data_IF_288773661277
#
_entry.id   IF_288773661277
#
_cell.length_a   1.000
_cell.length_b   1.000
_cell.length_c   1.000
_cell.angle_alpha   90.00
_cell.angle_beta   90.00
_cell.angle_gamma   90.00
#
_symmetry.space_group_name_H-M   'P 1'
#
loop_
_entity.id
_entity.type
_entity.pdbx_description
1 polymer ?
#
# COMPACT_ATOMS: atom_id res chain seq x y z
N UNK A 1 27.63 -56.32 32.97
CA UNK A 1 26.74 -55.07 32.88
C UNK A 1 25.56 -55.24 33.10
N UNK A 2 24.41 -54.48 34.08
CA UNK A 2 23.18 -54.63 33.69
C UNK A 2 22.34 -54.67 31.97
N UNK A 3 22.04 -55.30 31.29
CA UNK A 3 20.96 -54.81 30.20
C UNK A 3 20.33 -54.05 30.44
N UNK A 4 19.27 -53.72 31.57
CA UNK A 4 17.80 -53.36 31.69
C UNK A 4 19.15 -51.27 32.03
N UNK A 5 20.21 -51.69 32.33
CA UNK A 5 21.01 -49.97 32.82
C UNK A 5 21.16 -49.51 31.27
N UNK A 6 21.85 -50.70 30.15
CA UNK A 6 21.88 -50.12 29.18
C UNK A 6 20.77 -49.48 27.86
N UNK A 7 19.49 -50.22 28.11
CA UNK A 7 18.72 -49.92 27.81
C UNK A 7 17.65 -48.62 28.11
N UNK A 8 17.98 -48.22 29.53
CA UNK A 8 17.48 -46.99 29.64
C UNK A 8 18.58 -45.62 29.29
N UNK A 9 19.56 -45.84 29.66
CA UNK A 9 21.01 -45.13 28.61
C UNK A 9 20.68 -44.99 26.79
N UNK A 10 20.43 -46.18 26.39
CA UNK A 10 19.60 -45.41 24.92
C UNK A 10 18.86 -44.44 25.17
N UNK A 11 17.50 -45.17 25.95
CA UNK A 11 16.20 -43.87 26.02
C UNK A 11 16.77 -42.93 26.04
N UNK A 12 17.62 -42.19 27.56
CA UNK A 12 17.68 -41.17 27.74
C UNK A 12 17.94 -40.40 26.67
N UNK A 13 19.20 -40.79 26.18
CA UNK A 13 19.73 -40.11 24.97
C UNK A 13 18.96 -39.84 23.92
N UNK A 14 18.06 -40.92 23.11
CA UNK A 14 16.94 -40.56 22.01
C UNK A 14 16.15 -39.80 22.58
N UNK A 15 15.38 -39.52 23.96
CA UNK A 15 14.46 -38.14 24.10
C UNK A 15 15.71 -37.03 24.19
N UNK A 16 16.98 -37.42 24.69
CA UNK A 16 17.93 -35.82 24.53
C UNK A 16 17.80 -35.46 23.70
N UNK A 17 18.47 -36.06 22.13
CA UNK A 17 18.06 -35.82 21.10
C UNK A 17 17.02 -35.30 20.13
N UNK A 18 15.72 -35.75 20.59
CA UNK A 18 14.38 -35.62 20.32
C UNK A 18 14.22 -34.03 20.52
N UNK A 19 14.78 -33.77 21.75
CA UNK A 19 13.99 -32.84 22.25
C UNK A 19 15.01 -31.59 21.89
N UNK A 20 16.72 -31.59 21.41
CA UNK A 20 17.22 -30.57 20.96
C UNK A 20 16.93 -30.33 19.61
N UNK A 21 16.09 -31.39 18.84
CA UNK A 21 16.11 -31.02 17.65
C UNK A 21 14.65 -30.46 17.38
N UNK A 22 13.64 -30.61 18.62
CA UNK A 22 12.03 -29.81 18.28
C UNK A 22 12.49 -28.17 18.70
N UNK A 23 13.69 -28.06 20.00
CA UNK A 23 14.34 -26.94 20.25
C UNK A 23 14.90 -26.36 18.95
N UNK A 24 15.77 -27.28 18.26
CA UNK A 24 16.57 -26.62 17.36
C UNK A 24 15.81 -26.07 16.30
N UNK A 25 14.33 -26.69 15.65
CA UNK A 25 13.36 -26.64 14.40
C UNK A 25 12.39 -25.03 15.24
N UNK A 26 12.18 -25.06 16.11
CA UNK A 26 11.61 -23.78 16.50
C UNK A 26 12.34 -22.67 16.67
N UNK A 27 13.52 -22.32 17.00
CA UNK A 27 14.32 -21.68 16.77
C UNK A 27 14.57 -21.06 15.40
N UNK A 28 14.81 -22.08 14.28
CA UNK A 28 14.94 -21.13 12.82
C UNK A 28 13.50 -21.42 12.42
N UNK A 29 12.58 -21.83 12.97
CA UNK A 29 11.10 -21.05 12.37
C UNK A 29 11.04 -19.85 13.03
N UNK A 30 11.43 -19.59 14.42
CA UNK A 30 11.36 -18.40 14.84
C UNK A 30 12.38 -17.25 14.06
N UNK A 31 13.23 -17.36 13.76
CA UNK A 31 14.34 -16.88 13.16
C UNK A 31 14.16 -16.71 11.91
N UNK A 32 13.47 -17.17 11.03
CA UNK A 32 12.95 -16.94 9.75
C UNK A 32 11.61 -16.00 9.81
N UNK A 33 10.93 -15.65 10.65
CA UNK A 33 9.86 -14.87 10.80
C UNK A 33 10.13 -13.35 11.62
N UNK A 34 11.41 -13.20 11.97
CA UNK A 34 11.92 -11.94 12.27
C UNK A 34 12.24 -10.57 11.25
N UNK A 35 12.53 -11.07 10.45
CA UNK A 35 13.61 -10.35 9.51
C UNK A 35 12.87 -10.41 8.48
N UNK A 36 11.00 -10.39 8.12
CA UNK A 36 10.53 -9.34 6.62
C UNK A 36 10.61 -8.26 7.40
N UNK A 37 11.62 -7.97 6.24
CA UNK A 37 11.56 -5.86 5.87
C UNK A 37 9.94 -5.64 5.39
N UNK A 38 9.56 -4.30 6.25
CA UNK A 38 8.34 -3.78 5.65
C UNK A 38 8.61 -3.86 4.32
N UNK A 39 7.10 -4.09 3.77
CA UNK A 39 6.69 -3.94 2.26
C UNK A 39 6.45 -2.59 2.02
N UNK A 40 7.10 -2.19 1.36
CA UNK A 40 6.84 -0.45 0.70
C UNK A 40 6.72 -0.01 0.04
N UNK A 41 5.80 0.30 -0.75
CA UNK A 41 5.57 1.21 -2.24
C UNK A 41 5.79 2.35 -1.72
N UNK A 42 6.08 3.21 -2.90
CA UNK A 42 6.07 5.05 -3.09
C UNK A 42 5.74 5.00 -4.42
N UNK A 43 4.73 5.67 -5.07
CA UNK A 43 4.75 5.47 -6.46
C UNK A 43 4.47 7.51 -6.39
N UNK A 44 4.43 7.87 -7.89
CA UNK A 44 4.74 8.92 -8.03
C UNK A 44 4.06 9.16 -8.87
N UNK A 45 2.93 10.22 -9.24
CA UNK A 45 2.31 10.50 -10.77
C UNK A 45 3.56 11.83 -10.95
N UNK A 46 4.17 12.02 -12.27
CA UNK A 46 4.81 13.45 -12.80
C UNK A 46 3.42 14.21 -12.95
N UNK A 47 4.19 15.51 -13.24
CA UNK A 47 3.47 16.52 -13.72
C UNK A 47 2.72 16.67 -15.24
N UNK A 48 1.51 16.89 -15.16
CA UNK A 48 1.16 17.43 -16.49
C UNK A 48 0.12 15.97 -16.86
N UNK A 49 -0.41 14.94 -16.48
CA UNK A 49 -1.46 14.40 -16.12
C UNK A 49 -2.65 15.15 -15.93
N UNK A 50 -3.20 15.77 -17.08
CA UNK A 50 -4.25 16.63 -17.09
C UNK A 50 -5.58 15.83 -16.78
N UNK A 51 -6.04 16.10 -15.42
CA UNK A 51 -8.02 15.50 -15.56
C UNK A 51 -8.98 16.02 -15.94
N UNK A 52 -9.06 15.47 -17.10
CA UNK A 52 -9.95 16.19 -17.75
C UNK A 52 -11.81 16.28 -16.57
N UNK A 53 -12.70 16.90 -16.69
CA UNK A 53 -13.81 16.86 -16.71
C UNK A 53 -14.58 15.66 -16.23
N UNK A 54 -15.05 15.16 -15.13
CA UNK A 54 -15.13 14.13 -14.67
C UNK A 54 -14.16 13.28 -13.24
N UNK A 55 -14.60 11.80 -13.24
CA UNK A 55 -13.95 11.12 -13.15
C UNK A 55 -12.75 10.17 -13.52
N UNK A 56 -11.30 10.50 -12.95
CA UNK A 56 -10.60 10.08 -13.48
C UNK A 56 -9.70 8.96 -12.38
N UNK A 57 -8.68 8.00 -12.91
CA UNK A 57 -7.81 7.34 -12.02
C UNK A 57 -6.27 7.74 -12.00
N UNK A 58 -5.86 8.15 -11.38
CA UNK A 58 -4.69 8.40 -11.06
C UNK A 58 -3.67 7.73 -11.64
N UNK A 59 -2.79 7.79 -12.30
CA UNK A 59 -1.50 7.20 -13.03
C UNK A 59 0.13 7.33 -12.37
N UNK A 60 0.44 6.46 -12.00
CA UNK A 60 1.63 6.63 -11.66
C UNK A 60 2.97 6.16 -12.47
N UNK A 61 3.73 7.30 -12.78
CA UNK A 61 4.37 7.17 -13.76
C UNK A 61 5.62 6.64 -13.06
N UNK A 62 6.33 6.72 -12.05
CA UNK A 62 7.30 6.49 -11.32
C UNK A 62 7.08 5.65 -10.33
N UNK A 63 8.40 4.89 -9.38
CA UNK A 63 8.32 3.94 -8.44
C UNK A 63 9.03 4.48 -7.80
N UNK A 64 9.44 5.53 -7.07
CA UNK A 64 10.54 5.69 -5.96
C UNK A 64 11.15 4.59 -5.19
N UNK A 65 10.70 3.55 -4.85
CA UNK A 65 11.07 3.16 -3.59
C UNK A 65 9.61 1.69 -3.65
N UNK A 66 10.26 0.34 -4.24
CA UNK A 66 9.69 -0.86 -3.98
C UNK A 66 10.61 -1.59 -3.20
N UNK A 67 9.85 -2.36 -2.06
CA UNK A 67 10.89 -3.04 -1.39
C UNK A 67 9.47 -4.10 -0.76
N UNK A 68 10.24 -5.46 -0.98
CA UNK A 68 9.65 -6.71 -0.47
C UNK A 68 8.32 -7.37 -1.99
N UNK A 69 7.65 -8.07 -1.29
CA UNK A 69 6.97 -8.96 -2.24
C UNK A 69 5.62 -8.38 -2.10
N UNK A 70 4.46 -7.99 -1.11
CA UNK A 70 3.44 -7.89 -0.65
C UNK A 70 2.77 -6.88 -1.86
N UNK A 71 3.74 -5.80 -1.78
CA UNK A 71 2.83 -5.12 -2.80
C UNK A 71 3.51 -4.99 -4.61
N UNK A 72 3.22 -4.71 -5.37
CA UNK A 72 4.01 -4.51 -6.76
C UNK A 72 2.63 -3.51 -7.63
N UNK A 73 3.59 -2.13 -8.66
CA UNK A 73 3.14 -1.04 -9.17
C UNK A 73 4.14 -1.03 -10.83
N UNK A 74 2.95 -1.50 -11.64
CA UNK A 74 3.71 -1.33 -12.88
C UNK A 74 3.74 0.21 -13.24
N UNK A 75 4.89 0.55 -13.75
CA UNK A 75 4.82 2.37 -13.85
C UNK A 75 3.92 2.59 -15.43
N UNK A 76 3.36 3.81 -15.29
CA UNK A 76 2.25 3.99 -15.85
C UNK A 76 1.37 3.56 -15.83
N UNK A 77 0.88 2.16 -14.90
CA UNK A 77 -0.29 2.13 -14.51
C UNK A 77 -1.08 3.20 -13.35
N UNK A 78 -2.44 2.68 -13.70
CA UNK A 78 -3.08 3.23 -12.42
C UNK A 78 -3.89 2.27 -11.25
N UNK A 79 -3.22 1.17 -11.26
CA UNK A 79 -3.60 -0.26 -10.50
C UNK A 79 -2.27 -0.32 -9.76
N UNK A 80 -2.45 -0.78 -8.28
CA UNK A 80 -1.40 -0.81 -7.62
C UNK A 80 -1.97 -2.12 -6.51
N UNK A 81 -0.83 -3.63 -6.97
CA UNK A 81 -1.50 -4.98 -6.96
C UNK A 81 -1.06 -4.97 -5.58
N UNK A 82 -1.66 -5.69 -5.04
CA UNK A 82 -2.00 -6.70 -2.85
C UNK A 82 -1.70 -7.78 -3.70
N UNK A 83 -0.18 -8.16 -3.10
CA UNK A 83 0.17 -9.66 -3.55
C UNK A 83 -0.18 -10.57 -2.38
N UNK A 84 -0.32 -10.04 -0.89
CA UNK A 84 -0.25 -10.75 0.07
C UNK A 84 -1.19 -10.48 0.86
N UNK A 85 -1.80 -11.37 1.63
CA UNK A 85 -2.82 -10.67 2.74
C UNK A 85 -2.48 -10.17 3.66
N UNK A 86 -3.04 -9.00 4.50
CA UNK A 86 -2.61 -8.06 5.72
C UNK A 86 -3.33 -7.11 6.13
N UNK A 87 -2.29 -6.27 6.91
CA UNK A 87 -2.48 -4.88 7.11
C UNK A 87 -2.16 -4.16 6.49
N UNK A 88 -2.61 -2.95 5.85
CA UNK A 88 -1.93 -2.13 5.22
C UNK A 88 -2.36 -0.35 5.77
N UNK A 89 -1.09 -0.03 5.99
CA UNK A 89 -1.24 1.58 5.57
C UNK A 89 -0.98 2.08 4.84
N UNK A 90 -2.14 2.88 4.49
CA UNK A 90 -2.07 3.65 3.10
C UNK A 90 -2.54 5.23 3.42
N UNK A 91 -1.37 5.92 2.60
CA UNK A 91 -1.91 7.13 2.55
C UNK A 91 -1.44 8.10 0.83
N UNK A 92 -2.56 8.86 0.66
CA UNK A 92 -2.23 9.17 -0.44
C UNK A 92 -2.19 10.58 -0.36
N UNK A 93 -1.13 11.32 -1.66
CA UNK A 93 -1.46 12.87 -1.82
C UNK A 93 -1.75 13.19 -2.69
N UNK A 94 -2.52 14.61 -3.56
CA UNK A 94 -3.07 14.60 -4.77
C UNK A 94 -2.96 16.40 -4.54
N UNK A 95 -1.94 17.31 -5.46
CA UNK A 95 -2.21 18.15 -5.80
C UNK A 95 -2.56 18.62 -6.62
N UNK A 96 -3.40 19.54 -6.80
CA UNK A 96 -4.47 20.02 -7.92
C UNK A 96 -3.94 21.71 -8.53
N UNK A 97 -4.26 21.81 -9.55
CA UNK A 97 -4.11 22.90 -10.31
C UNK A 97 -4.91 23.56 -10.82
N UNK A 98 -5.37 24.77 -11.14
CA UNK A 98 -6.52 24.89 -11.70
C UNK A 98 -5.86 26.40 -12.18
N UNK A 99 -5.80 26.67 -13.52
CA UNK A 99 -5.08 27.93 -14.61
C UNK A 99 -6.07 28.60 -15.13
N UNK A 100 -7.21 28.83 -14.74
CA UNK A 100 -8.24 29.46 -15.32
C UNK A 100 -8.95 29.97 -14.05
N UNK A 101 -9.53 30.90 -15.03
CA UNK A 101 -10.93 31.43 -13.98
C UNK A 101 -11.84 30.93 -14.08
N UNK A 102 -12.37 30.27 -12.51
CA UNK A 102 -13.37 29.12 -12.44
C UNK A 102 -14.04 29.07 -11.14
N UNK A 103 -14.71 28.05 -10.97
CA UNK A 103 -14.92 27.29 -9.57
C UNK A 103 -14.19 26.29 -9.24
N UNK A 104 -12.97 26.57 -8.60
CA UNK A 104 -12.16 25.80 -7.86
C UNK A 104 -12.45 24.47 -7.28
N UNK A 105 -12.92 23.22 -7.43
CA UNK A 105 -13.68 22.48 -6.70
C UNK A 105 -12.90 20.81 -6.98
N UNK A 106 -12.14 20.56 -6.57
CA UNK A 106 -11.67 18.57 -6.76
C UNK A 106 -11.82 17.81 -5.40
N UNK A 107 -12.06 16.71 -5.79
CA UNK A 107 -12.41 15.45 -4.23
C UNK A 107 -11.17 14.82 -5.16
N UNK A 108 -10.79 13.56 -4.15
CA UNK A 108 -9.91 12.48 -4.22
C UNK A 108 -10.60 11.35 -3.20
N UNK A 109 -10.46 10.09 -3.86
CA UNK A 109 -11.17 8.73 -3.40
C UNK A 109 -9.88 7.46 -3.66
N UNK A 110 -9.66 6.74 -2.59
CA UNK A 110 -8.75 5.68 -3.14
C UNK A 110 -10.07 4.59 -3.39
N UNK A 111 -10.15 3.72 -3.88
CA UNK A 111 -10.49 2.54 -4.46
C UNK A 111 -9.59 1.18 -4.12
N UNK A 112 -10.94 0.13 -3.70
CA UNK A 112 -10.27 -1.27 -3.52
C UNK A 112 -11.05 -1.90 -4.45
N UNK A 113 -10.58 -2.36 -5.71
CA UNK A 113 -11.57 -3.60 -6.58
C UNK A 113 -12.54 -2.58 -7.10
N UNK A 114 -12.33 -1.51 -7.44
CA UNK A 114 -13.24 -0.25 -8.38
C UNK A 114 -14.17 0.06 -7.38
N UNK A 115 -14.35 -0.09 -6.02
CA UNK A 115 -15.05 0.42 -5.14
C UNK A 115 -15.16 1.51 -4.38
N UNK A 116 -15.19 2.65 -4.38
CA UNK A 116 -15.02 3.89 -3.17
C UNK A 116 -14.69 3.54 -1.93
N UNK A 117 -14.18 3.86 -1.09
CA UNK A 117 -13.63 3.94 0.28
C UNK A 117 -14.12 5.47 0.28
N UNK A 118 -15.03 5.27 1.50
CA UNK A 118 -15.81 6.68 1.71
C UNK A 118 -14.78 7.25 2.42
N UNK A 119 -14.70 6.44 3.30
CA UNK A 119 -13.80 7.24 4.43
C UNK A 119 -12.34 7.60 4.43
N UNK A 120 -11.86 7.17 3.08
CA UNK A 120 -10.87 7.77 2.01
C UNK A 120 -11.27 8.78 1.61
N UNK A 121 -12.23 10.01 1.55
CA UNK A 121 -12.90 10.73 0.80
C UNK A 121 -12.61 11.69 0.70
N UNK A 122 -11.88 12.97 0.20
CA UNK A 122 -11.24 14.21 0.47
C UNK A 122 -11.67 15.07 -0.77
N UNK A 123 -11.97 16.42 -0.12
CA UNK A 123 -12.80 17.66 -1.23
C UNK A 123 -11.90 18.51 -0.28
N UNK A 124 -11.71 19.09 -1.46
CA UNK A 124 -11.13 21.04 -1.70
C UNK A 124 -12.21 21.39 -1.14
N UNK A 125 -11.84 22.71 -0.28
CA UNK A 125 -13.07 23.47 0.00
C UNK A 125 -13.24 24.36 -1.96
N UNK A 126 -14.46 24.97 -1.83
CA UNK A 126 -15.01 25.35 -3.20
C UNK A 126 -14.44 26.70 -3.32
N UNK A 127 -13.43 26.77 -4.23
CA UNK A 127 -13.02 28.43 -4.81
C UNK A 127 -14.00 29.26 -5.99
N UNK A 128 -14.01 30.00 -5.64
CA UNK A 128 -14.56 31.25 -6.72
C UNK A 128 -13.96 32.25 -7.33
N UNK A 129 -13.89 32.34 -8.35
CA UNK A 129 -13.71 33.49 -9.20
C UNK A 129 -11.81 34.16 -8.65
N UNK A 130 -11.14 32.25 -8.77
CA UNK A 130 -9.73 32.73 -8.96
C UNK A 130 -9.46 32.69 -9.71
N UNK A 131 -7.92 33.36 -10.19
CA UNK A 131 -7.37 33.26 -11.84
C UNK A 131 -6.32 31.80 -11.81
N UNK A 132 -5.75 31.87 -10.43
CA UNK A 132 -5.12 30.20 -9.76
C UNK A 132 -5.32 30.06 -8.87
N UNK A 133 -5.57 28.48 -8.91
CA UNK A 133 -6.13 27.89 -7.83
C UNK A 133 -5.08 26.98 -7.29
N UNK A 134 -4.58 26.15 -6.24
CA UNK A 134 -3.55 25.24 -6.04
C UNK A 134 -3.95 24.47 -4.63
N UNK A 135 -3.74 23.38 -4.44
CA UNK A 135 -4.13 22.63 -2.94
C UNK A 135 -4.13 20.97 -3.21
N UNK A 136 -3.47 21.12 -1.76
CA UNK A 136 -3.04 18.95 -1.97
C UNK A 136 -4.16 19.08 -0.85
N UNK A 137 -5.18 17.87 -1.44
CA UNK A 137 -5.54 16.60 -0.72
C UNK A 137 -4.34 15.35 -0.32
N UNK A 138 -4.97 15.00 1.32
CA UNK A 138 -4.30 14.01 1.33
C UNK A 138 -4.97 13.31 2.63
N UNK A 139 -5.08 11.60 2.93
CA UNK A 139 -5.50 10.82 3.22
C UNK A 139 -4.85 9.70 3.75
N UNK A 140 -5.20 9.44 5.39
CA UNK A 140 -3.98 8.23 5.42
C UNK A 140 -5.44 7.10 6.39
N UNK A 141 -5.41 5.73 5.47
CA UNK A 141 -6.42 4.92 5.96
C UNK A 141 -5.90 3.57 6.50
N UNK A 142 -6.06 3.00 7.52
CA UNK A 142 -5.62 1.40 7.92
C UNK A 142 -6.70 0.49 7.22
N UNK A 143 -5.84 -0.88 6.23
CA UNK A 143 -6.88 -1.65 5.69
C UNK A 143 -6.56 -2.81 6.00
N UNK A 144 -7.81 -3.89 6.08
CA UNK A 144 -7.01 -5.10 5.59
C UNK A 144 -7.52 -5.59 4.50
N UNK A 145 -6.27 -5.84 3.62
CA UNK A 145 -6.86 -6.51 2.07
C UNK A 145 -6.46 -7.83 2.19
N UNK A 146 -6.44 -8.40 1.33
CA UNK A 146 -6.99 -9.29 0.27
C UNK A 146 -5.37 -9.87 -0.30
N UNK A 147 -4.75 -10.85 -0.99
CA UNK A 147 -3.89 -11.33 -2.27
C UNK A 147 -4.69 -10.89 -3.17
N UNK A 148 -4.55 -10.29 -4.07
CA UNK A 148 -5.44 -10.07 -5.44
C UNK A 148 -6.48 -8.92 -5.13
N UNK A 149 -6.31 -7.90 -4.00
CA UNK A 149 -6.91 -6.95 -4.31
C UNK A 149 -6.10 -5.85 -4.98
N UNK A 150 -6.68 -4.60 -5.47
CA UNK A 150 -6.07 -4.25 -6.35
C UNK A 150 -6.32 -2.42 -6.07
N UNK A 151 -5.56 -1.53 -5.82
CA UNK A 151 -6.13 -0.39 -4.83
C UNK A 151 -5.73 0.42 -6.14
N UNK A 152 -6.47 1.76 -6.47
CA UNK A 152 -6.28 3.06 -7.22
C UNK A 152 -7.07 4.02 -6.36
N UNK A 153 -5.98 5.25 -6.92
CA UNK A 153 -6.59 6.78 -6.42
C UNK A 153 -7.26 7.18 -7.37
N UNK A 154 -8.39 8.06 -7.72
CA UNK A 154 -9.56 8.71 -8.54
C UNK A 154 -9.68 9.55 -7.51
N UNK A 155 -9.41 10.89 -8.75
CA UNK A 155 -9.36 12.22 -8.81
C UNK A 155 -10.81 12.98 -9.37
N UNK A 156 -11.56 13.79 -8.79
CA UNK A 156 -12.82 13.86 -9.50
C UNK A 156 -12.93 15.57 -9.18
N UNK A 157 -13.17 15.66 -10.19
CA UNK A 157 -13.50 17.23 -10.54
C UNK A 157 -14.80 18.05 -11.38
N UNK A 158 -15.58 19.35 -11.40
CA UNK A 158 -16.69 19.70 -12.28
C UNK A 158 -15.29 20.51 -12.97
N UNK A 159 -14.32 20.97 -12.67
CA UNK A 159 -13.49 21.82 -13.87
C UNK A 159 -12.24 21.08 -14.65
N UNK A 160 -11.99 21.36 -15.60
CA UNK A 160 -10.26 20.76 -15.97
C UNK A 160 -9.04 21.21 -15.00
N UNK A 161 -8.58 20.35 -14.28
CA UNK A 161 -8.08 20.02 -13.33
C UNK A 161 -6.41 19.67 -13.79
N UNK A 162 -5.63 20.44 -13.49
CA UNK A 162 -4.12 19.62 -14.05
C UNK A 162 -3.50 18.93 -12.35
N UNK A 163 -3.37 17.73 -12.25
CA UNK A 163 -2.42 17.04 -11.29
C UNK A 163 -1.21 17.18 -11.29
N UNK A 164 -0.72 18.24 -10.63
CA UNK A 164 1.09 18.63 -10.64
C UNK A 164 1.99 17.15 -9.97
N UNK A 165 1.38 16.81 -8.93
CA UNK A 165 1.62 15.84 -8.30
C UNK A 165 0.83 15.02 -7.59
N UNK A 166 1.14 13.49 -7.60
CA UNK A 166 0.53 12.72 -6.25
C UNK A 166 1.05 11.79 -6.26
N UNK A 167 1.01 11.51 -4.88
CA UNK A 167 1.77 9.92 -4.34
C UNK A 167 0.66 9.19 -3.53
N UNK A 168 1.20 8.16 -3.39
CA UNK A 168 0.39 6.84 -2.42
C UNK A 168 1.48 5.90 -2.04
#
# INVERSE_FOLDING_TARGET
MCSICNNIFKILIATLILTFVIVLVIVIVNFQNVDKSPNILVSIARPGDNVTLGTTTIKFSQNEIIEGTAISHEEGSDEININETGIYQISYQLFGVQDVTGTFNFNAVLLVNNQPLNDTFNQSPVIRNSTSNRMTLTSTVILRLQAGDILKLEGVSIEDIRYDNARI
#
